data_IF_863252386728
#
_entry.id   IF_863252386728
#
_cell.length_a   1.000
_cell.length_b   1.000
_cell.length_c   1.000
_cell.angle_alpha   90.00
_cell.angle_beta   90.00
_cell.angle_gamma   90.00
#
_symmetry.space_group_name_H-M   'P 1'
#
loop_
_entity.id
_entity.type
_entity.pdbx_description
1 polymer ?
#
# COMPACT_ATOMS: atom_id res chain seq x y z
N UNK A 1 36.64 -17.68 18.47
CA UNK A 1 35.34 -18.36 18.61
C UNK A 1 34.27 -17.80 18.96
N UNK A 2 33.46 -17.69 17.63
CA UNK A 2 32.05 -17.39 17.37
C UNK A 2 31.12 -17.69 18.25
N UNK A 3 30.53 -17.44 19.27
CA UNK A 3 29.11 -17.64 19.39
C UNK A 3 28.19 -17.59 19.25
N UNK A 4 27.94 -18.68 18.07
CA UNK A 4 26.15 -18.78 17.93
C UNK A 4 25.23 -18.73 18.99
N UNK A 5 24.58 -17.54 19.41
CA UNK A 5 23.44 -17.44 19.37
C UNK A 5 22.42 -17.99 18.88
N UNK A 6 22.22 -18.67 20.56
CA UNK A 6 21.12 -20.23 19.78
C UNK A 6 19.71 -19.10 20.04
N UNK A 7 19.19 -19.15 18.93
CA UNK A 7 17.13 -18.74 18.39
C UNK A 7 16.35 -19.38 19.29
N UNK A 8 15.31 -18.71 20.24
CA UNK A 8 14.34 -19.79 20.38
C UNK A 8 13.49 -20.30 19.61
N UNK A 9 13.20 -21.73 20.16
CA UNK A 9 12.24 -22.50 19.21
C UNK A 9 10.28 -21.22 18.68
N UNK A 10 10.15 -20.79 19.55
CA UNK A 10 8.93 -19.47 19.43
C UNK A 10 9.16 -18.77 18.26
N UNK A 11 11.15 -18.15 18.27
CA UNK A 11 11.02 -17.30 17.11
C UNK A 11 11.33 -17.92 15.76
N UNK A 12 12.16 -19.03 15.68
CA UNK A 12 11.81 -20.11 14.66
C UNK A 12 11.10 -20.58 13.89
N UNK A 13 9.61 -20.86 14.67
CA UNK A 13 8.21 -21.09 14.34
C UNK A 13 7.43 -19.97 14.32
N UNK A 14 7.87 -18.64 14.39
CA UNK A 14 7.54 -17.47 14.04
C UNK A 14 8.21 -16.98 12.05
N UNK A 15 9.52 -17.44 12.37
CA UNK A 15 9.75 -17.00 10.86
C UNK A 15 9.48 -18.01 9.76
N UNK A 16 9.05 -18.97 10.32
CA UNK A 16 8.40 -20.56 9.02
C UNK A 16 7.09 -19.82 8.63
N UNK A 17 6.45 -19.32 9.67
CA UNK A 17 4.80 -19.11 9.88
C UNK A 17 4.92 -17.86 9.12
N UNK A 18 5.69 -16.83 9.00
CA UNK A 18 6.06 -15.69 8.28
C UNK A 18 6.28 -15.94 6.69
N UNK A 19 7.22 -16.57 6.73
CA UNK A 19 7.51 -17.40 5.32
C UNK A 19 6.60 -17.87 4.23
N UNK A 20 5.43 -18.31 4.91
CA UNK A 20 4.63 -19.52 4.33
C UNK A 20 3.34 -18.35 4.12
N UNK A 21 3.17 -17.24 3.78
CA UNK A 21 1.95 -16.29 3.80
C UNK A 21 2.49 -15.27 2.70
N UNK A 22 1.42 -15.83 1.73
CA UNK A 22 1.58 -14.56 0.35
C UNK A 22 1.94 -13.26 0.28
N UNK A 23 2.46 -13.05 -0.24
CA UNK A 23 2.71 -11.26 -0.50
C UNK A 23 1.41 -10.62 -0.79
N UNK A 24 0.67 -11.15 -1.39
CA UNK A 24 -0.51 -10.39 -1.75
C UNK A 24 -1.64 -10.68 -0.34
N UNK A 25 -1.35 -11.85 0.55
CA UNK A 25 -2.13 -11.62 1.73
C UNK A 25 -1.91 -10.74 3.38
N UNK A 26 -0.71 -10.62 2.66
CA UNK A 26 -0.03 -9.93 3.25
C UNK A 26 -0.17 -7.81 3.04
N UNK A 27 -0.48 -7.74 1.87
CA UNK A 27 -0.61 -6.38 1.52
C UNK A 27 -2.05 -6.39 1.88
N UNK A 28 -3.64 -7.25 1.51
CA UNK A 28 -4.60 -6.80 2.32
C UNK A 28 -4.30 -7.14 3.19
N UNK A 29 -3.84 -7.53 4.23
CA UNK A 29 -4.57 -6.93 5.85
C UNK A 29 -3.41 -5.80 5.77
N UNK A 30 -2.55 -5.54 5.28
CA UNK A 30 -1.81 -4.26 5.44
C UNK A 30 -3.07 -2.84 4.74
N UNK A 31 -3.65 -3.04 3.53
CA UNK A 31 -4.76 -2.60 3.06
C UNK A 31 -6.00 -2.06 4.08
N UNK A 32 -6.72 -3.39 4.37
CA UNK A 32 -7.33 -3.26 5.32
C UNK A 32 -7.20 -2.62 6.83
N UNK A 33 -5.79 -2.77 7.44
CA UNK A 33 -5.94 -2.27 8.79
C UNK A 33 -5.95 -0.34 8.35
N UNK A 34 -4.85 -0.33 7.66
CA UNK A 34 -4.77 1.24 6.95
C UNK A 34 -6.07 1.85 6.31
N UNK A 35 -6.85 1.38 6.27
CA UNK A 35 -8.58 1.87 5.68
C UNK A 35 -8.94 1.43 6.71
N UNK A 36 -8.95 0.99 8.21
CA UNK A 36 -9.52 0.93 9.04
C UNK A 36 -11.11 -0.59 9.05
N UNK A 37 -10.41 -1.03 7.42
CA UNK A 37 -11.31 -2.36 7.53
C UNK A 37 -11.53 -3.34 8.37
N UNK A 38 -12.66 -4.27 8.06
CA UNK A 38 -12.37 -5.33 9.13
C UNK A 38 -12.42 -6.90 7.94
N UNK A 39 -13.06 -6.57 6.58
CA UNK A 39 -13.66 -7.55 5.71
C UNK A 39 -12.46 -7.77 4.57
N UNK A 40 -12.72 -8.53 3.74
CA UNK A 40 -12.11 -8.60 2.32
C UNK A 40 -13.60 -7.91 1.14
N UNK A 41 -14.67 -8.26 1.78
CA UNK A 41 -15.43 -7.65 0.79
C UNK A 41 -16.04 -5.72 1.54
N UNK A 42 -15.62 -5.39 2.34
CA UNK A 42 -15.49 -4.16 2.48
C UNK A 42 -13.91 -3.60 1.49
N UNK A 43 -12.81 -3.89 1.80
CA UNK A 43 -11.93 -3.76 0.86
C UNK A 43 -12.08 -3.81 -1.00
N UNK A 44 -13.18 -4.58 -0.58
CA UNK A 44 -13.50 -5.00 -2.64
C UNK A 44 -14.41 -3.95 -2.87
N UNK A 45 -15.44 -3.69 -1.62
CA UNK A 45 -16.42 -2.65 -2.24
C UNK A 45 -16.08 -1.23 -2.14
N UNK A 46 -14.92 -0.74 -1.49
CA UNK A 46 -14.29 0.61 -1.45
C UNK A 46 -13.53 0.27 -3.03
N UNK A 47 -12.42 -0.52 -3.32
CA UNK A 47 -11.74 -0.35 -4.93
C UNK A 47 -12.61 -0.29 -5.48
N UNK A 48 -14.14 -0.69 -5.63
CA UNK A 48 -14.92 -0.71 -6.97
C UNK A 48 -15.25 0.68 -7.01
N UNK A 49 -16.29 1.36 -5.43
CA UNK A 49 -16.23 2.78 -5.77
C UNK A 49 -15.33 3.60 -6.00
N UNK A 50 -13.76 3.77 -5.80
CA UNK A 50 -12.89 4.61 -6.42
C UNK A 50 -12.43 3.89 -7.64
N UNK A 51 -12.66 2.84 -8.54
CA UNK A 51 -12.44 2.51 -9.78
C UNK A 51 -14.01 3.39 -10.53
N UNK A 52 -15.05 3.10 -10.27
CA UNK A 52 -15.99 3.90 -10.25
C UNK A 52 -15.66 5.62 -10.46
N UNK A 53 -15.61 5.87 -9.71
CA UNK A 53 -15.29 7.25 -9.72
C UNK A 53 -13.87 7.84 -10.33
N UNK A 54 -13.23 6.60 -10.57
CA UNK A 54 -11.92 6.98 -11.65
C UNK A 54 -12.54 7.31 -12.73
N UNK A 55 -13.38 6.04 -13.53
CA UNK A 55 -14.16 6.20 -14.65
C UNK A 55 -14.96 7.41 -15.19
N UNK A 56 -15.95 7.84 -13.93
CA UNK A 56 -16.81 8.61 -14.57
C UNK A 56 -15.76 10.39 -14.70
N UNK A 57 -14.53 10.55 -14.10
CA UNK A 57 -13.60 11.65 -13.93
C UNK A 57 -12.64 11.20 -15.51
N UNK A 58 -12.82 10.37 -15.55
CA UNK A 58 -12.59 9.95 -17.11
C UNK A 58 -13.39 10.40 -18.41
N UNK A 59 -14.03 9.42 -18.09
CA UNK A 59 -15.68 10.54 -18.80
C UNK A 59 -15.73 12.14 -19.39
N UNK A 60 -15.70 12.21 -17.88
CA UNK A 60 -15.63 13.90 -17.60
C UNK A 60 -14.41 14.99 -18.33
N UNK A 61 -13.72 13.70 -18.96
CA UNK A 61 -12.43 14.25 -19.56
C UNK A 61 -10.93 14.57 -18.40
N UNK A 62 -11.24 14.28 -17.32
CA UNK A 62 -9.90 14.27 -16.47
C UNK A 62 -9.24 12.90 -15.95
N UNK A 63 -8.02 12.78 -15.48
CA UNK A 63 -7.46 11.87 -15.36
C UNK A 63 -7.12 11.72 -14.23
N UNK A 64 -7.25 10.80 -13.36
CA UNK A 64 -6.84 10.39 -12.02
C UNK A 64 -5.34 9.97 -11.97
N UNK A 65 -4.31 10.70 -11.78
CA UNK A 65 -2.70 10.61 -12.00
C UNK A 65 -2.37 10.18 -10.25
N UNK A 66 -1.27 9.55 -9.80
CA UNK A 66 -0.38 9.52 -8.31
C UNK A 66 0.83 10.43 -9.39
N UNK A 67 1.07 11.40 -8.47
CA UNK A 67 2.81 12.50 -9.06
C UNK A 67 3.27 12.06 -7.65
N UNK A 68 4.57 11.90 -7.89
CA UNK A 68 5.43 12.35 -7.19
C UNK A 68 6.13 13.80 -6.46
N UNK A 69 6.06 14.38 -5.58
CA UNK A 69 6.24 15.78 -5.91
C UNK A 69 7.71 15.53 -5.41
N UNK A 70 8.28 16.05 -5.82
CA UNK A 70 9.99 16.03 -4.88
C UNK A 70 9.85 17.75 -4.43
N UNK A 71 9.87 17.31 -3.17
CA UNK A 71 9.47 18.23 -2.04
C UNK A 71 10.97 18.11 -1.46
N UNK A 72 11.47 19.78 -1.42
CA UNK A 72 13.12 19.90 -1.10
C UNK A 72 13.10 19.37 0.98
N UNK A 73 12.08 18.59 1.50
CA UNK A 73 12.06 18.19 2.27
C UNK A 73 12.18 16.68 3.01
N UNK A 74 12.12 16.03 1.27
CA UNK A 74 12.38 14.78 1.41
C UNK A 74 13.48 14.55 1.65
N UNK A 75 14.69 14.99 1.72
CA UNK A 75 16.03 15.11 1.36
C UNK A 75 16.32 14.38 3.17
N UNK A 76 15.02 15.60 3.80
CA UNK A 76 15.84 15.45 5.53
C UNK A 76 14.69 14.29 6.07
N UNK A 77 14.11 13.69 5.56
CA UNK A 77 13.17 12.36 6.40
C UNK A 77 13.71 11.17 5.17
N UNK A 78 14.67 10.45 5.59
CA UNK A 78 14.73 8.85 4.87
C UNK A 78 13.88 8.57 4.28
N UNK A 79 13.48 8.45 2.96
CA UNK A 79 13.43 7.68 2.21
C UNK A 79 11.88 7.60 1.52
N UNK A 80 11.08 8.38 2.62
CA UNK A 80 9.54 8.53 2.12
C UNK A 80 9.27 9.43 1.06
N UNK A 81 8.73 8.46 -0.16
CA UNK A 81 8.04 9.37 -1.53
C UNK A 81 6.53 9.50 -0.77
N UNK A 82 6.67 11.14 -1.23
CA UNK A 82 5.14 11.55 -0.92
C UNK A 82 4.10 11.43 -2.23
N UNK A 83 3.40 10.16 -2.53
CA UNK A 83 2.84 9.77 -3.44
C UNK A 83 1.44 10.60 -3.27
N UNK A 84 1.40 11.73 -4.37
CA UNK A 84 -0.05 12.42 -3.98
C UNK A 84 -0.87 11.84 -5.54
N UNK A 85 -2.20 11.63 -5.11
CA UNK A 85 -2.91 11.66 -6.09
C UNK A 85 -3.66 13.02 -6.51
N UNK A 86 -3.77 13.24 -7.87
CA UNK A 86 -4.49 14.57 -8.17
C UNK A 86 -5.51 14.00 -9.67
N UNK A 87 -6.54 14.74 -9.57
CA UNK A 87 -7.02 14.94 -10.61
C UNK A 87 -6.85 15.69 -11.44
N UNK A 88 -6.41 15.88 -13.11
CA UNK A 88 -5.66 16.45 -14.25
C UNK A 88 -7.06 16.55 -15.29
N UNK A 89 -7.19 17.90 -15.61
CA UNK A 89 -7.98 17.22 -17.02
C UNK A 89 -6.70 17.26 -18.21
N UNK A 90 -7.85 16.15 -19.08
CA UNK A 90 -7.43 15.94 -20.39
C UNK A 90 -6.66 16.84 -20.99
N UNK A 91 -5.63 17.00 -21.17
CA UNK A 91 -4.93 17.66 -22.34
C UNK A 91 -5.77 17.29 -23.79
N UNK A 92 -6.05 18.05 -24.27
CA UNK A 92 -6.69 17.43 -25.84
C UNK A 92 -5.60 17.01 -26.68
#
# INVERSE_FOLDING_TARGET
>A
MSKKEVRSLDEVEQDIMDQSIPDSVKKIEWMKTRLGLETNEQLISKALTLLHMSIELEDQGYTVAAYTKPDFMTELVEGRHVIELGILPKNP
#
